data_IF_718393254754
#
_entry.id   IF_718393254754
#
_cell.length_a   1.000
_cell.length_b   1.000
_cell.length_c   1.000
_cell.angle_alpha   90.00
_cell.angle_beta   90.00
_cell.angle_gamma   90.00
#
_symmetry.space_group_name_H-M   'P 1'
#
loop_
_entity.id
_entity.type
_entity.pdbx_description
1 polymer ?
#
# COMPACT_ATOMS: atom_id res chain seq x y z
N UNK A 1 33.06 -71.74 -13.79
CA UNK A 1 33.52 -70.39 -14.02
C UNK A 1 32.06 -70.29 -14.95
N UNK A 2 31.16 -69.40 -14.14
CA UNK A 2 30.17 -68.76 -15.38
C UNK A 2 29.01 -68.33 -14.33
N UNK A 3 28.81 -67.39 -14.01
CA UNK A 3 28.40 -66.49 -12.80
C UNK A 3 26.51 -66.85 -13.40
N UNK A 4 25.47 -66.90 -11.90
CA UNK A 4 24.50 -66.63 -12.07
C UNK A 4 23.87 -65.79 -10.65
N UNK A 5 23.67 -63.89 -10.98
CA UNK A 5 23.67 -63.45 -10.32
C UNK A 5 21.78 -63.52 -10.17
N UNK A 6 21.33 -63.62 -9.28
CA UNK A 6 20.13 -63.41 -9.21
C UNK A 6 20.13 -62.11 -8.03
N UNK A 7 19.46 -61.08 -8.51
CA UNK A 7 18.91 -59.47 -8.39
C UNK A 7 18.11 -60.03 -7.43
N UNK A 8 18.62 -59.02 -5.85
CA UNK A 8 17.41 -59.14 -4.76
C UNK A 8 17.09 -57.79 -4.81
N UNK A 9 15.59 -57.76 -5.58
CA UNK A 9 14.34 -56.75 -6.28
C UNK A 9 14.10 -55.94 -4.48
N UNK A 10 14.63 -55.46 -3.84
CA UNK A 10 14.33 -54.31 -2.62
C UNK A 10 13.43 -53.40 -2.88
N UNK A 11 11.94 -53.70 -2.64
CA UNK A 11 10.69 -53.04 -3.18
C UNK A 11 10.67 -52.77 -1.70
N UNK A 12 11.44 -51.39 -1.67
CA UNK A 12 10.79 -49.97 -0.76
C UNK A 12 9.68 -49.69 -1.12
N UNK A 13 8.53 -49.53 -0.50
CA UNK A 13 7.54 -49.09 -0.92
C UNK A 13 7.77 -47.81 0.32
N UNK A 14 7.87 -47.18 -0.23
CA UNK A 14 7.80 -45.66 0.71
C UNK A 14 6.33 -44.95 0.36
N UNK A 15 5.37 -45.04 1.69
CA UNK A 15 4.34 -44.57 1.80
C UNK A 15 4.59 -43.23 1.93
N UNK A 16 4.27 -42.68 1.02
CA UNK A 16 3.79 -41.03 1.02
C UNK A 16 2.68 -40.93 1.30
N UNK A 17 3.02 -40.49 3.00
CA UNK A 17 1.89 -39.65 3.71
C UNK A 17 1.52 -38.56 3.31
N UNK A 18 1.17 -38.15 2.06
CA UNK A 18 0.71 -36.90 1.74
C UNK A 18 -0.51 -36.34 3.08
N UNK A 19 0.12 -35.73 3.72
CA UNK A 19 -0.50 -35.10 4.30
C UNK A 19 -1.14 -33.83 3.59
N UNK A 20 -2.78 -34.60 3.90
CA UNK A 20 -3.56 -33.86 3.06
C UNK A 20 -4.10 -32.38 3.73
N UNK A 21 -3.34 -31.36 4.00
CA UNK A 21 -3.55 -30.06 4.29
C UNK A 21 -5.00 -29.36 3.52
N UNK A 22 -5.73 -29.75 4.71
CA UNK A 22 -7.23 -29.41 4.30
C UNK A 22 -7.29 -27.77 4.17
N UNK A 23 -5.86 -26.98 4.10
CA UNK A 23 -6.45 -25.20 4.18
C UNK A 23 -5.29 -25.24 2.96
N UNK A 24 -4.99 -25.79 2.17
CA UNK A 24 -4.62 -25.64 1.12
C UNK A 24 -4.68 -25.21 -0.02
N UNK A 25 -6.46 -24.98 0.19
CA UNK A 25 -6.94 -25.28 -0.78
C UNK A 25 -7.71 -23.83 -1.67
N UNK A 26 -7.45 -23.00 -1.15
CA UNK A 26 -7.96 -21.68 -1.04
C UNK A 26 -7.11 -21.01 -2.22
N UNK A 27 -7.43 -21.65 -3.20
CA UNK A 27 -6.75 -20.70 -4.58
C UNK A 27 -7.93 -19.35 -4.52
N UNK A 28 -7.43 -18.31 -4.25
CA UNK A 28 -7.72 -17.17 -4.61
C UNK A 28 -8.08 -17.13 -6.26
N UNK A 29 -8.94 -17.27 -6.48
CA UNK A 29 -10.22 -17.10 -7.64
C UNK A 29 -9.66 -15.76 -8.15
N UNK A 30 -8.70 -15.67 -9.34
CA UNK A 30 -8.33 -14.26 -9.72
C UNK A 30 -9.81 -14.04 -10.36
N UNK A 31 -10.47 -13.06 -9.98
CA UNK A 31 -11.50 -12.16 -10.80
C UNK A 31 -11.00 -11.91 -11.86
N UNK A 32 -11.97 -12.22 -12.77
CA UNK A 32 -11.70 -12.01 -14.05
C UNK A 32 -12.77 -10.65 -13.91
N UNK A 33 -11.77 -9.37 -14.45
CA UNK A 33 -11.98 -8.28 -14.44
C UNK A 33 -12.17 -8.11 -16.46
N UNK A 34 -13.49 -7.40 -16.73
CA UNK A 34 -13.84 -6.88 -17.65
C UNK A 34 -13.26 -5.98 -18.67
N UNK A 35 -12.40 -6.20 -19.74
CA UNK A 35 -11.69 -5.12 -20.49
C UNK A 35 -11.94 -3.30 -20.27
N UNK A 36 -13.32 -3.76 -20.38
CA UNK A 36 -14.02 -2.31 -20.62
C UNK A 36 -13.79 -1.25 -18.75
N UNK A 37 -13.49 -2.36 -17.95
CA UNK A 37 -13.61 -2.06 -16.78
C UNK A 37 -12.37 -1.67 -16.07
N UNK A 38 -11.30 -2.70 -16.68
CA UNK A 38 -9.71 -1.85 -16.77
C UNK A 38 -9.84 -0.92 -17.41
N UNK A 39 -10.09 -0.18 -18.50
CA UNK A 39 -9.46 0.56 -19.18
C UNK A 39 -10.43 1.76 -19.18
N UNK A 40 -11.62 1.71 -18.46
CA UNK A 40 -12.42 2.78 -17.64
C UNK A 40 -11.69 3.65 -16.79
N UNK A 41 -11.49 2.34 -15.49
CA UNK A 41 -10.45 2.55 -14.16
C UNK A 41 -8.84 3.40 -14.76
N UNK A 42 -8.63 2.77 -15.88
CA UNK A 42 -6.92 3.66 -16.43
C UNK A 42 -7.60 4.79 -16.72
N UNK A 43 -8.24 5.27 -17.62
CA UNK A 43 -8.67 6.73 -18.50
C UNK A 43 -8.88 7.16 -17.30
N UNK A 44 -9.92 6.58 -16.16
CA UNK A 44 -9.90 7.68 -14.82
C UNK A 44 -8.83 8.35 -14.07
N UNK A 45 -8.06 7.19 -13.76
CA UNK A 45 -6.66 7.62 -13.34
C UNK A 45 -5.98 8.46 -13.77
N UNK A 46 -5.83 8.12 -15.11
CA UNK A 46 -4.86 9.14 -16.23
C UNK A 46 -5.30 10.34 -16.38
N UNK A 47 -6.99 10.79 -16.42
CA UNK A 47 -7.34 12.05 -16.13
C UNK A 47 -7.16 12.79 -15.24
N UNK A 48 -6.70 12.23 -14.33
CA UNK A 48 -6.76 13.17 -13.07
C UNK A 48 -4.99 13.59 -12.65
N UNK A 49 -4.09 12.06 -13.08
CA UNK A 49 -2.81 12.22 -13.05
C UNK A 49 -1.23 12.85 -13.72
N UNK A 50 -2.57 12.75 -15.20
CA UNK A 50 -1.56 12.21 -16.45
C UNK A 50 -0.95 10.77 -16.89
N UNK A 51 -0.63 10.80 -17.77
CA UNK A 51 -0.28 9.62 -18.27
C UNK A 51 1.05 9.07 -18.02
N UNK A 52 2.05 9.79 -17.77
CA UNK A 52 3.87 9.67 -17.89
C UNK A 52 3.57 9.40 -15.79
N UNK A 53 2.46 9.51 -15.37
CA UNK A 53 2.67 9.39 -14.16
C UNK A 53 2.17 8.02 -13.91
N UNK A 54 0.60 8.00 -14.25
CA UNK A 54 0.34 6.17 -14.60
C UNK A 54 1.10 5.42 -14.86
N UNK A 55 2.12 5.59 -15.85
CA UNK A 55 3.06 4.32 -16.72
C UNK A 55 3.69 4.22 -15.12
N UNK A 56 4.40 5.20 -14.66
CA UNK A 56 5.54 5.07 -13.75
C UNK A 56 5.29 4.53 -12.74
N UNK A 57 4.43 4.55 -11.92
CA UNK A 57 4.13 5.24 -10.59
C UNK A 57 2.78 4.42 -9.98
N UNK A 58 1.82 3.94 -11.04
CA UNK A 58 0.77 3.17 -10.71
C UNK A 58 0.22 2.09 -11.23
N UNK A 59 -0.18 1.01 -10.51
CA UNK A 59 0.06 -0.40 -11.16
C UNK A 59 -1.05 -1.47 -10.17
N UNK A 60 -1.68 -2.21 -10.79
CA UNK A 60 -3.09 -2.71 -10.26
C UNK A 60 -2.71 -3.80 -9.64
N UNK A 61 -3.60 -3.80 -8.40
CA UNK A 61 -3.40 -4.79 -7.69
C UNK A 61 -4.88 -5.55 -7.41
N UNK A 62 -4.53 -6.79 -8.55
CA UNK A 62 -5.49 -7.96 -8.81
C UNK A 62 -5.93 -8.78 -8.19
N UNK A 63 -4.80 -8.57 -6.72
CA UNK A 63 -5.88 -9.79 -6.03
C UNK A 63 -6.06 -8.89 -4.17
N UNK A 64 -6.16 -7.70 -3.89
CA UNK A 64 -7.36 -7.16 -3.68
C UNK A 64 -8.13 -6.38 -4.40
N UNK A 65 -8.26 -6.65 -5.44
CA UNK A 65 -9.15 -5.95 -6.92
C UNK A 65 -10.39 -7.56 -6.46
N UNK A 66 -11.28 -6.81 -6.23
CA UNK A 66 -12.83 -7.80 -6.31
C UNK A 66 -14.21 -7.18 -6.87
N UNK A 67 -14.77 -8.14 -7.33
CA UNK A 67 -16.14 -7.92 -7.85
C UNK A 67 -17.46 -7.96 -6.45
N UNK A 68 -18.08 -6.84 -6.21
CA UNK A 68 -18.95 -7.05 -5.39
C UNK A 68 -20.77 -6.66 -5.94
N UNK A 69 -21.50 -7.80 -5.58
CA UNK A 69 -22.45 -7.33 -6.18
C UNK A 69 -22.64 -7.27 -7.83
N UNK A 70 -23.02 -5.95 -8.47
CA UNK A 70 -23.03 -5.46 -9.80
C UNK A 70 -21.97 -4.49 -10.13
N UNK A 71 -20.62 -4.37 -9.21
CA UNK A 71 -19.51 -3.58 -9.26
C UNK A 71 -18.22 -3.99 -8.44
N UNK A 72 -17.16 -4.22 -9.58
CA UNK A 72 -15.96 -3.75 -9.21
C UNK A 72 -15.88 -3.12 -8.81
N UNK A 73 -14.81 -2.93 -7.01
CA UNK A 73 -14.10 -2.21 -6.24
C UNK A 73 -12.73 -2.50 -6.76
N UNK A 74 -11.96 -1.88 -7.37
CA UNK A 74 -10.62 -1.98 -7.99
C UNK A 74 -9.31 -1.07 -7.10
N UNK A 75 -8.61 -2.02 -6.76
CA UNK A 75 -7.00 -1.66 -6.15
C UNK A 75 -6.75 -1.60 -7.12
N UNK A 76 -5.61 -0.46 -7.17
CA UNK A 76 -4.28 -0.11 -7.49
C UNK A 76 -3.19 0.23 -6.53
N UNK A 77 -2.09 0.24 -6.83
CA UNK A 77 -1.22 0.68 -5.60
C UNK A 77 0.09 1.24 -6.61
N UNK A 78 0.40 2.82 -5.89
CA UNK A 78 1.74 3.83 -6.05
C UNK A 78 2.51 3.27 -5.40
N UNK A 79 3.08 2.71 -6.20
CA UNK A 79 4.99 2.32 -6.31
C UNK A 79 5.76 3.57 -6.68
N UNK A 80 6.73 3.96 -6.07
CA UNK A 80 7.86 4.82 -6.51
C UNK A 80 9.11 3.76 -6.36
N UNK A 81 10.19 4.14 -7.54
CA UNK A 81 11.31 3.15 -7.71
C UNK A 81 12.21 3.94 -7.44
N UNK A 82 12.27 4.91 -6.76
CA UNK A 82 13.54 5.34 -5.55
C UNK A 82 13.34 5.08 -4.50
N UNK A 83 12.36 4.71 -3.90
CA UNK A 83 11.59 4.50 -2.46
C UNK A 83 10.66 3.06 -2.89
N UNK A 84 11.92 1.46 -2.06
CA UNK A 84 10.92 0.59 -2.51
C UNK A 84 10.21 0.59 -0.95
N UNK A 85 9.84 1.29 -0.37
CA UNK A 85 8.79 1.37 0.65
C UNK A 85 7.40 2.36 0.30
N UNK A 86 7.39 2.65 -0.59
CA UNK A 86 6.47 3.29 -1.09
C UNK A 86 5.53 2.53 -1.87
N UNK A 87 4.52 1.84 -0.82
CA UNK A 87 3.62 0.79 -1.92
C UNK A 87 1.76 1.82 -1.20
N UNK A 88 1.12 2.46 -1.61
CA UNK A 88 0.27 2.80 -1.29
C UNK A 88 -0.95 3.01 -2.10
N UNK A 89 -1.93 2.64 -1.21
CA UNK A 89 -3.24 1.87 -1.95
C UNK A 89 -4.00 2.98 -2.47
N UNK A 90 -4.15 2.78 -4.22
CA UNK A 90 -5.25 3.80 -4.53
C UNK A 90 -6.72 2.83 -4.61
N UNK A 91 -7.44 3.10 -4.36
CA UNK A 91 -8.94 2.74 -4.34
C UNK A 91 -10.17 3.49 -5.14
N UNK A 92 -11.13 2.86 -6.06
CA UNK A 92 -11.73 3.27 -6.81
C UNK A 92 -13.05 2.44 -7.27
N UNK A 93 -14.46 2.54 -7.69
CA UNK A 93 -15.08 1.70 -7.79
C UNK A 93 -15.63 2.02 -9.20
N UNK A 94 -16.45 0.70 -10.11
CA UNK A 94 -16.77 0.76 -11.31
C UNK A 94 -17.82 0.48 -11.46
N UNK A 95 -18.90 0.52 -11.84
CA UNK A 95 -20.13 -0.22 -12.94
C UNK A 95 -19.42 -1.54 -13.64
N UNK A 96 -20.37 -2.51 -13.77
CA UNK A 96 -20.13 -3.38 -15.34
C UNK A 96 -19.60 -2.90 -16.09
N UNK A 97 -20.24 -1.65 -16.39
CA UNK A 97 -19.75 -0.55 -17.87
C UNK A 97 -18.67 -0.19 -17.92
N UNK A 98 -17.74 0.22 -17.06
CA UNK A 98 -16.76 0.35 -16.79
C UNK A 98 -16.66 2.27 -16.56
N UNK A 99 -18.16 2.63 -16.15
CA UNK A 99 -18.23 3.57 -15.83
C UNK A 99 -17.62 3.94 -13.90
N UNK A 100 -16.71 4.67 -13.99
CA UNK A 100 -16.48 5.35 -12.33
C UNK A 100 -17.25 5.95 -11.42
N UNK A 101 -17.84 5.29 -10.40
CA UNK A 101 -18.71 5.68 -9.31
C UNK A 101 -18.26 6.58 -8.88
N UNK A 102 -18.20 8.06 -8.52
CA UNK A 102 -17.87 9.27 -7.83
C UNK A 102 -18.54 9.50 -6.59
N UNK A 103 -19.77 8.59 -6.54
CA UNK A 103 -20.22 8.61 -5.28
C UNK A 103 -19.66 7.76 -4.02
N UNK A 104 -18.98 7.13 -4.44
CA UNK A 104 -17.69 6.37 -3.47
C UNK A 104 -16.92 6.95 -3.19
N UNK A 105 -15.97 6.94 -2.38
CA UNK A 105 -14.62 6.83 -1.85
C UNK A 105 -13.42 6.66 -2.83
N UNK A 106 -12.59 7.54 -3.34
CA UNK A 106 -11.84 7.52 -4.01
C UNK A 106 -10.58 8.02 -3.69
N UNK A 107 -9.56 7.25 -3.12
CA UNK A 107 -8.56 7.46 -2.46
C UNK A 107 -7.31 7.10 -3.38
N UNK A 108 -6.02 7.72 -2.71
CA UNK A 108 -4.77 7.70 -3.63
C UNK A 108 -5.00 8.24 -4.66
N UNK A 109 -5.74 8.98 -5.35
CA UNK A 109 -5.31 9.25 -6.73
C UNK A 109 -5.63 11.10 -6.52
N UNK A 110 -4.04 11.54 -6.68
CA UNK A 110 -3.96 12.98 -6.39
C UNK A 110 -4.56 13.87 -7.60
N UNK A 111 -5.13 14.82 -7.95
CA UNK A 111 -5.43 15.85 -8.86
C UNK A 111 -4.40 16.54 -9.70
N UNK A 112 -3.38 15.82 -10.38
CA UNK A 112 -2.18 16.85 -11.20
C UNK A 112 -2.82 17.18 -11.88
N UNK A 113 -4.00 16.84 -12.61
CA UNK A 113 -4.12 17.98 -13.76
C UNK A 113 -4.72 19.44 -13.68
N UNK A 114 -5.00 19.76 -12.45
CA UNK A 114 -5.42 21.35 -11.98
C UNK A 114 -4.60 21.46 -10.49
N UNK A 115 -3.55 20.62 -10.25
CA UNK A 115 -2.35 20.67 -9.23
C UNK A 115 -1.08 19.98 -9.88
N UNK A 116 0.04 20.49 -11.16
CA UNK A 116 0.27 19.81 -11.19
C UNK A 116 1.84 19.68 -10.21
N UNK A 117 1.92 20.45 -9.02
CA UNK A 117 2.47 19.57 -8.21
C UNK A 117 2.51 18.46 -7.11
N UNK A 118 1.28 18.19 -7.10
CA UNK A 118 0.82 17.19 -6.31
C UNK A 118 1.30 15.61 -7.07
N UNK A 119 2.11 15.61 -8.22
CA UNK A 119 3.00 15.09 -8.69
C UNK A 119 4.60 14.90 -8.86
N UNK A 120 4.97 15.46 -7.75
CA UNK A 120 6.48 15.99 -7.96
C UNK A 120 6.64 15.40 -6.20
N UNK A 121 7.91 15.04 -6.27
CA UNK A 121 8.02 14.29 -5.05
C UNK A 121 10.25 15.08 -5.11
N UNK A 122 10.12 16.13 -4.38
CA UNK A 122 11.35 17.05 -4.55
C UNK A 122 12.11 16.19 -2.89
N UNK A 123 11.19 16.36 -2.06
CA UNK A 123 11.52 16.18 -0.27
C UNK A 123 11.90 14.83 -0.69
N UNK A 124 12.87 14.17 -0.10
CA UNK A 124 13.56 12.53 0.11
C UNK A 124 13.11 12.17 1.69
N UNK A 125 13.15 11.03 1.82
CA UNK A 125 13.28 10.63 3.32
C UNK A 125 13.63 11.49 4.49
N UNK A 126 15.25 11.44 3.65
CA UNK A 126 16.58 12.52 4.62
C UNK A 126 15.73 13.82 4.49
N UNK A 127 15.32 14.80 3.69
CA UNK A 127 14.97 16.02 3.74
C UNK A 127 13.55 16.21 4.45
N UNK A 128 12.62 15.34 4.57
CA UNK A 128 11.82 14.88 5.61
C UNK A 128 12.23 15.01 7.11
N UNK A 129 13.05 14.16 7.28
CA UNK A 129 13.63 13.68 8.41
C UNK A 129 14.71 15.68 9.01
N UNK A 130 15.53 16.35 8.07
CA UNK A 130 15.89 17.41 8.29
C UNK A 130 15.06 18.33 8.99
N UNK A 131 14.26 18.63 8.11
CA UNK A 131 12.57 19.51 8.28
C UNK A 131 12.09 19.17 9.62
N UNK A 132 11.93 18.21 9.86
CA UNK A 132 11.27 17.58 11.03
C UNK A 132 12.05 18.36 12.24
N UNK A 133 13.70 17.90 12.17
CA UNK A 133 14.95 18.33 13.27
C UNK A 133 14.78 19.88 13.27
N UNK A 134 14.91 20.50 12.34
CA UNK A 134 14.85 22.05 11.99
C UNK A 134 13.19 22.63 12.42
N UNK A 135 12.46 21.88 12.25
CA UNK A 135 11.25 22.31 13.31
C UNK A 135 11.14 21.64 14.59
N UNK A 136 12.33 21.07 15.38
CA UNK A 136 11.85 20.91 16.96
C UNK A 136 10.94 19.43 17.50
N UNK A 137 10.89 19.11 15.80
CA UNK A 137 9.89 17.54 16.53
C UNK A 137 11.10 16.93 17.48
N UNK A 138 10.23 16.45 18.26
CA UNK A 138 10.77 15.94 19.57
C UNK A 138 11.28 14.46 19.19
N UNK A 139 12.37 13.59 19.77
CA UNK A 139 12.97 12.78 20.42
C UNK A 139 12.17 11.97 21.12
N UNK A 140 11.45 10.24 20.46
CA UNK A 140 10.72 9.59 21.21
C UNK A 140 11.34 8.86 21.89
N UNK A 141 10.80 7.82 22.35
CA UNK A 141 11.34 6.83 23.20
C UNK A 141 12.05 5.49 22.35
N UNK A 142 11.72 5.76 20.72
CA UNK A 142 12.15 5.19 19.62
C UNK A 142 12.51 6.14 18.66
N UNK A 143 13.19 5.73 17.94
CA UNK A 143 13.34 5.98 16.56
C UNK A 143 12.12 7.04 15.87
N UNK A 144 12.06 7.73 15.33
CA UNK A 144 10.59 8.44 14.51
C UNK A 144 10.13 7.30 13.38
N UNK A 145 8.65 7.46 13.29
CA UNK A 145 8.54 6.01 12.55
C UNK A 145 8.06 7.62 11.42
N UNK A 146 8.45 7.25 9.97
CA UNK A 146 9.01 8.09 9.09
C UNK A 146 8.10 7.19 7.65
N UNK A 147 7.06 7.78 6.87
CA UNK A 147 5.85 7.37 6.36
C UNK A 147 5.67 8.11 4.99
N UNK A 148 5.68 7.60 3.82
CA UNK A 148 5.32 8.33 2.91
C UNK A 148 3.71 7.98 2.40
N UNK A 149 2.98 8.77 2.41
CA UNK A 149 1.69 7.68 2.51
C UNK A 149 0.10 8.73 1.76
N UNK A 150 -0.94 8.27 1.99
CA UNK A 150 -1.89 9.11 0.87
C UNK A 150 -2.73 9.89 2.28
N UNK A 151 -2.67 11.21 2.55
CA UNK A 151 -3.67 11.79 3.19
C UNK A 151 -4.77 12.14 2.81
N UNK A 152 -5.95 11.80 3.50
CA UNK A 152 -7.30 12.35 2.78
C UNK A 152 -7.81 13.56 3.20
N UNK A 153 -7.57 13.95 4.44
CA UNK A 153 -8.11 15.72 4.15
C UNK A 153 -7.22 16.62 3.06
N UNK A 154 -6.18 16.47 2.95
CA UNK A 154 -5.20 17.16 2.29
C UNK A 154 -5.41 16.50 0.33
N UNK A 155 -5.96 15.18 0.58
CA UNK A 155 -6.29 15.11 -0.96
C UNK A 155 -4.75 14.76 -1.81
N UNK A 156 -3.94 14.32 -1.05
CA UNK A 156 -2.26 14.31 -1.68
C UNK A 156 -1.36 13.48 -0.34
N UNK A 157 -0.35 12.83 -1.16
CA UNK A 157 0.87 12.31 -0.61
C UNK A 157 1.57 12.98 0.05
N UNK A 158 2.28 13.10 1.26
CA UNK A 158 2.63 13.55 2.06
C UNK A 158 3.64 12.65 2.96
N UNK A 159 5.06 12.86 3.48
CA UNK A 159 5.54 12.23 4.44
C UNK A 159 4.78 12.85 6.03
N UNK A 160 4.38 11.82 6.49
CA UNK A 160 4.08 11.75 8.11
C UNK A 160 5.45 11.19 8.73
N UNK A 161 5.86 12.01 9.71
CA UNK A 161 6.77 11.44 10.46
C UNK A 161 6.30 11.65 12.33
N UNK A 162 6.38 10.66 12.60
CA UNK A 162 5.70 10.44 13.89
C UNK A 162 7.01 9.89 15.54
N UNK A 163 6.52 11.10 16.25
CA UNK A 163 7.58 10.98 17.77
C UNK A 163 6.66 10.05 18.48
N UNK A 164 6.91 8.89 19.25
CA UNK A 164 6.21 8.28 20.57
C UNK A 164 7.19 8.68 21.46
N UNK A 165 6.81 9.40 22.04
CA UNK A 165 7.58 9.94 23.73
C UNK A 165 6.85 9.46 25.07
N UNK A 166 5.51 8.50 24.81
CA UNK A 166 5.27 7.36 25.80
C UNK A 166 4.55 6.67 25.29
N UNK A 167 4.63 5.41 25.86
CA UNK A 167 3.31 4.31 25.67
C UNK A 167 3.58 3.29 26.60
N UNK A 168 2.32 2.92 27.16
CA UNK A 168 2.34 1.53 27.95
C UNK A 168 0.79 0.69 27.44
N UNK A 169 1.33 0.00 27.79
CA UNK A 169 0.60 -1.26 27.54
C UNK A 169 1.04 -1.97 26.47
N UNK A 170 0.74 -3.34 25.86
CA UNK A 170 0.28 -3.68 24.93
C UNK A 170 -0.53 -3.36 23.70
N UNK A 171 -0.43 -3.18 22.55
CA UNK A 171 -0.67 -2.55 21.67
C UNK A 171 -2.17 -3.22 21.36
N UNK A 172 -1.98 -5.00 21.68
CA UNK A 172 -3.46 -4.81 21.34
C UNK A 172 -4.08 -4.92 22.76
N UNK A 173 -3.89 -4.30 23.69
CA UNK A 173 -5.08 -4.14 25.00
C UNK A 173 -6.04 -3.31 25.45
N UNK A 174 -7.08 -3.32 25.84
CA UNK A 174 -7.85 -2.44 26.22
C UNK A 174 -6.89 -1.26 26.81
N UNK A 175 -5.83 -1.45 27.83
CA UNK A 175 -4.99 -0.25 28.29
C UNK A 175 -4.03 -0.18 27.65
N UNK A 176 -3.88 -0.02 26.37
CA UNK A 176 -2.66 0.64 25.90
C UNK A 176 -3.23 2.35 25.43
N UNK A 177 -2.25 2.92 26.15
CA UNK A 177 -1.68 4.43 26.35
C UNK A 177 -0.51 4.84 25.59
N UNK A 178 -0.48 5.49 24.50
CA UNK A 178 0.45 6.52 23.88
C UNK A 178 0.28 8.17 23.72
N UNK A 179 1.11 8.45 23.36
CA UNK A 179 1.09 9.82 23.34
C UNK A 179 2.57 10.30 22.72
N UNK A 180 2.91 11.25 21.73
CA UNK A 180 3.80 12.26 21.54
C UNK A 180 3.32 13.31 20.50
N UNK A 181 4.63 13.22 19.45
CA UNK A 181 3.98 14.43 18.62
C UNK A 181 4.04 13.65 17.01
N UNK A 182 3.35 14.46 16.24
CA UNK A 182 3.64 14.44 14.13
C UNK A 182 4.27 15.81 13.74
N UNK A 183 4.38 15.61 12.87
CA UNK A 183 4.51 16.37 11.59
C UNK A 183 4.52 15.46 10.51
N UNK A 184 3.56 16.48 9.91
CA UNK A 184 3.00 16.50 8.15
C UNK A 184 4.03 16.93 7.19
N UNK A 185 4.52 16.76 6.66
CA UNK A 185 5.20 17.58 5.04
C UNK A 185 4.97 17.47 4.42
N UNK A 186 4.77 18.35 3.12
CA UNK A 186 4.35 18.42 1.86
C UNK A 186 6.05 18.08 1.08
N UNK A 187 5.81 16.48 0.15
CA UNK A 187 6.68 16.22 -0.06
C UNK A 187 7.34 16.96 -1.91
N UNK A 188 6.39 18.01 -2.07
CA UNK A 188 6.64 19.08 -3.07
C UNK A 188 7.99 20.12 -2.78
N UNK A 189 7.89 20.75 -1.50
CA UNK A 189 8.03 21.67 -1.09
C UNK A 189 8.52 22.19 0.05
N UNK A 190 8.23 20.94 1.26
CA UNK A 190 8.79 20.82 2.12
C UNK A 190 8.13 21.74 3.25
N UNK A 191 6.77 22.09 3.29
CA UNK A 191 6.10 22.92 3.61
C UNK A 191 5.47 21.94 4.92
N UNK A 192 5.18 22.60 5.87
CA UNK A 192 4.49 21.78 7.07
C UNK A 192 3.09 21.98 7.29
N UNK A 193 2.54 20.68 6.75
CA UNK A 193 1.03 21.01 6.59
C UNK A 193 0.74 20.99 8.11
N UNK A 194 0.52 20.23 9.45
CA UNK A 194 0.33 20.11 10.38
C UNK A 194 1.79 19.82 11.07
N UNK A 195 2.03 19.68 12.14
CA UNK A 195 2.40 19.89 13.65
C UNK A 195 1.76 19.91 15.18
N UNK A 196 1.70 18.71 15.51
CA UNK A 196 0.85 18.53 16.78
C UNK A 196 1.07 17.47 17.54
N UNK A 197 0.45 17.79 18.68
CA UNK A 197 0.56 16.20 19.86
C UNK A 197 -0.40 15.46 19.51
N UNK A 198 0.00 14.15 19.55
CA UNK A 198 -1.49 13.29 19.30
C UNK A 198 -1.53 12.31 20.56
N UNK A 199 -2.21 11.61 20.74
CA UNK A 199 -2.58 11.01 21.60
C UNK A 199 -3.80 9.70 21.47
N UNK A 200 -3.56 8.73 22.50
CA UNK A 200 -4.23 7.22 22.63
C UNK A 200 -4.63 7.26 23.79
N UNK A 201 -6.12 7.46 24.65
CA UNK A 201 -6.42 7.07 25.81
C UNK A 201 -6.71 6.15 26.01
#
# INVERSE_FOLDING_TARGET
MKHTIYLFLFISTILIFSCTCSTCGKQSELIEIPEKVKSGAAEFIISKTGKDFFDNYIFPDLLNTKKINDMYELHYVLRMIDYDFVNEPILLYSDSLGNIQTNYEIKGIPNIKDNPDLGVFKVDENKAIEIAEENNLRKGIRDWEISFRWHSSYQRYVWHIISTEKEIGDLNSEMYKAEGDEIIINPFNGEILLQREWKIN
#
